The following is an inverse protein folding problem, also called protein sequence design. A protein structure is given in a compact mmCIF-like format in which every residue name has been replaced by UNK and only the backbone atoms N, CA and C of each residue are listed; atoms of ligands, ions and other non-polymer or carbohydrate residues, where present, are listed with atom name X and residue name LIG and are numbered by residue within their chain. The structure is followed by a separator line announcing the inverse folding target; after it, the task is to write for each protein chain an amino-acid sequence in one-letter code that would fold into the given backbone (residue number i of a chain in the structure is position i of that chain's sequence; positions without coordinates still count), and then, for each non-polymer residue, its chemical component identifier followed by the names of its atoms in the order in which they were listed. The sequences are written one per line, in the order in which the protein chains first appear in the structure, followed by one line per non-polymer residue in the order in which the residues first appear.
data_IF_299275374997
#
_entry.id   IF_299275374997
#
_cell.length_a   1.000
_cell.length_b   1.000
_cell.length_c   1.000
_cell.angle_alpha   90.00
_cell.angle_beta   90.00
_cell.angle_gamma   90.00
#
_symmetry.space_group_name_H-M   'P 1'
#
loop_
_entity.id
_entity.type
_entity.pdbx_description
1 polymer ?
#
# COMPACT_ATOMS: atom_id res chain seq x y z
N UNK A 1 23.15 -18.72 11.62
CA UNK A 1 22.04 -18.64 11.09
C UNK A 1 21.74 -19.63 10.51
N UNK A 2 20.17 -20.29 10.10
CA UNK A 2 19.79 -21.63 9.89
C UNK A 2 19.54 -21.95 7.95
N UNK A 3 19.67 -23.11 7.79
CA UNK A 3 19.89 -23.26 6.42
C UNK A 3 18.59 -22.82 5.97
N UNK A 4 17.45 -22.59 6.86
CA UNK A 4 15.89 -22.04 5.91
C UNK A 4 15.34 -20.16 6.12
N UNK A 5 16.13 -19.68 7.07
CA UNK A 5 16.54 -18.20 6.38
C UNK A 5 17.45 -17.65 5.66
N UNK A 6 18.27 -18.36 5.42
CA UNK A 6 19.09 -18.24 3.83
C UNK A 6 17.96 -18.86 2.56
N UNK A 7 17.20 -20.11 2.68
CA UNK A 7 16.30 -19.69 1.89
C UNK A 7 15.33 -18.73 1.83
N UNK A 8 14.76 -18.34 2.68
CA UNK A 8 13.59 -17.04 2.77
C UNK A 8 14.37 -15.57 1.97
N UNK A 9 15.56 -15.87 2.29
CA UNK A 9 16.33 -14.25 1.80
C UNK A 9 16.22 -14.82 0.50
N UNK A 10 16.79 -15.93 0.12
CA UNK A 10 17.61 -16.20 -1.66
C UNK A 10 15.78 -15.52 -2.14
N UNK A 11 14.94 -16.64 -1.36
CA UNK A 11 13.24 -16.45 -2.64
C UNK A 11 12.73 -14.91 -2.80
N UNK A 12 13.08 -14.05 -1.45
CA UNK A 12 12.36 -13.31 -1.41
C UNK A 12 13.87 -12.11 -2.60
N UNK A 13 14.74 -12.34 -2.39
CA UNK A 13 15.57 -11.71 -3.27
C UNK A 13 15.43 -12.29 -4.86
N UNK A 14 15.10 -13.20 -5.26
CA UNK A 14 14.74 -13.87 -6.64
C UNK A 14 13.55 -13.14 -6.91
N UNK A 15 12.18 -12.87 -6.14
CA UNK A 15 11.49 -12.12 -6.60
C UNK A 15 12.03 -10.59 -6.91
N UNK A 16 12.80 -10.22 -5.72
CA UNK A 16 13.27 -8.44 -6.16
C UNK A 16 13.84 -8.40 -7.55
N UNK A 17 14.53 -9.57 -7.96
CA UNK A 17 15.78 -9.66 -9.13
C UNK A 17 14.60 -9.38 -10.41
N UNK A 18 13.41 -10.39 -10.31
CA UNK A 18 12.65 -10.98 -11.50
C UNK A 18 11.75 -10.06 -11.69
N UNK A 19 10.81 -9.21 -10.47
CA UNK A 19 10.05 -8.56 -10.63
C UNK A 19 10.06 -7.10 -11.17
N UNK A 20 11.36 -6.43 -11.55
CA UNK A 20 11.30 -5.26 -12.48
C UNK A 20 12.05 -5.57 -13.65
N UNK A 21 12.66 -6.97 -14.16
CA UNK A 21 12.75 -6.78 -15.50
C UNK A 21 11.94 -7.56 -16.84
N UNK A 22 11.31 -6.70 -17.38
CA UNK A 22 10.81 -6.86 -18.85
C UNK A 22 11.59 -7.73 -19.31
N UNK A 23 11.93 -9.09 -19.34
CA UNK A 23 12.75 -9.96 -19.75
C UNK A 23 12.61 -9.85 -21.31
N UNK A 24 13.34 -9.58 -22.00
CA UNK A 24 13.20 -10.03 -23.82
C UNK A 24 13.15 -11.36 -24.27
N UNK A 25 12.38 -11.79 -23.19
CA UNK A 25 11.31 -13.32 -23.63
C UNK A 25 10.09 -13.01 -24.40
N UNK A 26 9.63 -13.77 -25.24
CA UNK A 26 8.24 -13.39 -25.98
C UNK A 26 7.54 -13.68 -24.89
N UNK A 27 7.10 -12.62 -24.03
CA UNK A 27 5.92 -13.06 -22.87
C UNK A 27 4.97 -12.38 -23.56
N UNK A 28 3.71 -13.20 -22.85
CA UNK A 28 2.47 -13.12 -23.78
C UNK A 28 1.63 -11.73 -22.90
N UNK A 29 2.18 -11.22 -21.54
CA UNK A 29 2.04 -10.07 -21.17
C UNK A 29 3.40 -9.07 -20.50
N UNK A 30 3.79 -8.16 -21.28
CA UNK A 30 4.57 -6.67 -21.63
C UNK A 30 4.60 -6.13 -20.24
N UNK A 31 4.25 -6.18 -18.90
CA UNK A 31 3.94 -5.74 -18.18
C UNK A 31 4.92 -6.54 -16.68
N UNK A 32 5.17 -5.23 -16.10
CA UNK A 32 5.82 -5.46 -14.60
C UNK A 32 5.17 -6.18 -13.77
N UNK A 33 4.98 -7.43 -13.28
CA UNK A 33 4.25 -8.29 -12.68
C UNK A 33 3.51 -7.79 -11.53
N UNK A 34 4.36 -7.04 -10.93
CA UNK A 34 4.17 -6.16 -9.50
C UNK A 34 3.03 -5.31 -9.85
N UNK A 35 3.06 -4.32 -10.86
CA UNK A 35 2.26 -3.44 -11.02
C UNK A 35 0.44 -4.14 -11.47
N UNK A 36 0.65 -5.35 -11.87
CA UNK A 36 -0.20 -6.18 -12.59
C UNK A 36 -1.11 -6.67 -11.31
N UNK A 37 -0.14 -7.24 -10.31
CA UNK A 37 -1.06 -7.82 -9.30
C UNK A 37 -0.92 -6.62 -8.05
N UNK A 38 -0.61 -5.76 -8.23
CA UNK A 38 -1.50 -5.04 -7.44
C UNK A 38 -2.63 -4.55 -7.96
N UNK A 39 -2.77 -3.93 -9.29
CA UNK A 39 -3.69 -3.78 -9.71
C UNK A 39 -5.18 -4.68 -9.75
N UNK A 40 -4.74 -6.22 -9.88
CA UNK A 40 -5.99 -7.01 -9.61
C UNK A 40 -6.50 -6.65 -7.94
N UNK A 41 -5.15 -6.86 -7.29
CA UNK A 41 -5.95 -6.91 -5.41
C UNK A 41 -6.64 -5.30 -5.56
N UNK A 42 -6.05 -4.50 -6.01
CA UNK A 42 -7.45 -3.16 -5.68
C UNK A 42 -8.52 -3.17 -6.75
N UNK A 43 -8.48 -3.80 -7.96
CA UNK A 43 -10.04 -4.19 -8.34
C UNK A 43 -10.58 -5.04 -7.92
N UNK A 44 -10.17 -6.46 -7.20
CA UNK A 44 -11.11 -6.94 -5.70
C UNK A 44 -11.58 -6.20 -4.80
N UNK A 45 -10.57 -4.93 -4.66
CA UNK A 45 -11.18 -4.23 -3.23
C UNK A 45 -12.24 -3.51 -3.89
N UNK A 46 -12.41 -2.96 -4.99
CA UNK A 46 -12.89 -2.00 -5.23
C UNK A 46 -14.37 -2.79 -5.65
N UNK A 47 -14.26 -3.42 -6.22
CA UNK A 47 -15.70 -4.25 -6.77
C UNK A 47 -16.18 -4.74 -5.13
N UNK A 48 -15.73 -5.18 -4.26
CA UNK A 48 -16.28 -5.39 -2.94
C UNK A 48 -16.73 -4.56 -2.55
N UNK A 49 -16.23 -2.91 -2.44
CA UNK A 49 -16.84 -1.98 -1.75
C UNK A 49 -17.81 -1.23 -2.60
N UNK A 50 -17.54 -1.74 -4.12
CA UNK A 50 -19.11 -1.02 -4.76
C UNK A 50 -20.26 -2.12 -4.30
N UNK A 51 -19.60 -3.67 -4.71
CA UNK A 51 -21.38 -4.42 -3.88
C UNK A 51 -21.69 -3.85 -2.91
N UNK A 52 -21.02 -3.62 -1.57
CA UNK A 52 -21.09 -3.56 -0.26
C UNK A 52 -21.83 -2.00 0.14
N UNK A 53 -21.83 -1.56 -1.23
CA UNK A 53 -22.41 0.05 -1.39
C UNK A 53 -24.26 0.05 -2.24
N UNK A 54 -23.89 -1.04 -2.84
CA UNK A 54 -25.07 -1.31 -4.01
C UNK A 54 -24.45 -0.25 -5.20
N UNK A 55 -23.39 0.20 -5.17
CA UNK A 55 -23.35 1.03 -6.15
C UNK A 55 -23.04 0.76 -7.79
N UNK A 56 -23.80 1.90 -8.74
CA UNK A 56 -23.81 1.86 -10.04
C UNK A 56 -22.67 3.05 -10.35
N UNK A 57 -21.66 2.75 -10.86
CA UNK A 57 -20.41 4.00 -11.57
C UNK A 57 -21.08 3.73 -13.01
N UNK A 58 -21.03 5.48 -13.65
CA UNK A 58 -20.29 5.35 -15.13
C UNK A 58 -18.68 5.09 -15.35
N UNK A 59 -18.65 4.45 -16.49
CA UNK A 59 -16.92 3.89 -17.13
C UNK A 59 -16.49 4.97 -16.50
N UNK A 60 -16.56 6.33 -16.58
CA UNK A 60 -15.33 7.10 -16.21
C UNK A 60 -15.08 7.07 -15.01
N UNK A 61 -16.36 7.13 -14.48
CA UNK A 61 -16.14 7.08 -12.95
C UNK A 61 -15.65 5.65 -12.24
N UNK A 62 -15.68 4.73 -12.99
CA UNK A 62 -15.46 3.27 -12.37
C UNK A 62 -14.18 3.16 -12.30
N UNK A 63 -13.58 3.37 -14.06
CA UNK A 63 -12.14 2.85 -14.50
C UNK A 63 -11.05 4.48 -13.55
N UNK A 64 -11.57 5.45 -13.67
CA UNK A 64 -11.09 6.71 -12.73
C UNK A 64 -10.50 6.71 -11.15
N UNK A 65 -12.14 6.39 -10.13
CA UNK A 65 -12.20 5.74 -8.93
C UNK A 65 -11.03 4.51 -8.67
N UNK A 66 -10.82 3.37 -9.72
CA UNK A 66 -10.44 2.12 -9.69
C UNK A 66 -8.87 3.16 -9.13
N UNK A 67 -8.28 3.81 -10.36
CA UNK A 67 -7.18 4.10 -10.82
C UNK A 67 -6.11 5.26 -9.99
N UNK A 68 -7.36 5.66 -9.48
CA UNK A 68 -7.28 6.93 -8.35
C UNK A 68 -6.67 6.01 -7.18
N UNK A 69 -7.02 5.02 -6.84
CA UNK A 69 -7.07 4.07 -5.86
C UNK A 69 -5.48 3.14 -5.72
N UNK A 70 -5.44 3.15 -7.21
CA UNK A 70 -3.73 2.30 -7.42
C UNK A 70 -3.05 3.03 -7.45
N UNK A 71 -2.73 4.45 -7.76
CA UNK A 71 -1.66 5.54 -7.86
C UNK A 71 -2.22 6.56 -6.81
N UNK A 72 -2.21 6.25 -5.53
CA UNK A 72 -2.88 6.99 -4.72
C UNK A 72 -1.38 7.34 -4.01
N UNK A 73 -0.83 6.18 -3.63
CA UNK A 73 0.98 6.23 -3.03
C UNK A 73 1.71 7.05 -3.94
N UNK A 74 2.09 6.92 -5.07
CA UNK A 74 2.76 7.65 -5.77
C UNK A 74 2.65 8.65 -6.54
N UNK A 75 0.62 9.03 -6.34
CA UNK A 75 0.57 10.37 -6.50
C UNK A 75 0.63 11.37 -5.76
N UNK A 76 0.67 11.07 -4.23
CA UNK A 76 0.42 11.57 -3.48
C UNK A 76 2.42 12.12 -3.17
N UNK A 77 3.08 11.15 -3.33
CA UNK A 77 4.34 10.90 -2.26
C UNK A 77 5.27 11.92 -3.87
N UNK A 78 5.03 12.17 -5.27
CA UNK A 78 4.86 13.03 -6.24
C UNK A 78 4.82 14.15 -5.91
N UNK A 79 3.75 14.71 -5.20
CA UNK A 79 3.13 15.96 -5.07
C UNK A 79 3.82 16.21 -3.53
N UNK A 80 4.34 15.49 -2.61
CA UNK A 80 5.20 15.83 -1.98
C UNK A 80 6.45 16.49 -1.90
N UNK A 81 6.96 15.44 -3.30
CA UNK A 81 8.44 16.24 -3.67
C UNK A 81 8.34 17.41 -4.49
N UNK A 82 6.97 17.54 -5.10
CA UNK A 82 7.31 18.31 -5.75
C UNK A 82 7.82 17.92 -7.09
N UNK A 83 7.78 16.65 -7.52
CA UNK A 83 7.62 16.31 -9.03
C UNK A 83 6.16 15.96 -9.73
N UNK A 84 6.92 16.14 -11.20
CA UNK A 84 5.57 15.15 -11.83
C UNK A 84 4.96 13.98 -11.64
N UNK A 85 4.20 13.71 -11.07
CA UNK A 85 3.62 12.38 -11.24
C UNK A 85 3.17 11.22 -12.69
N UNK A 86 4.43 10.32 -12.75
CA UNK A 86 4.28 9.95 -13.93
C UNK A 86 3.17 9.38 -14.81
N UNK A 87 2.26 9.02 -13.38
CA UNK A 87 0.43 8.99 -14.05
C UNK A 87 0.27 9.57 -14.76
N UNK A 88 0.57 10.90 -14.96
CA UNK A 88 0.19 11.75 -16.13
C UNK A 88 0.83 12.08 -17.16
N UNK A 89 1.93 11.48 -17.59
CA UNK A 89 2.05 11.83 -18.81
C UNK A 89 3.24 10.23 -19.39
N UNK A 90 3.12 8.77 -18.35
CA UNK A 90 3.64 7.90 -19.12
C UNK A 90 1.79 6.72 -19.19
N UNK A 91 1.63 6.26 -21.01
CA UNK A 91 0.69 5.87 -20.91
C UNK A 91 0.60 4.25 -20.14
N UNK A 92 2.28 3.51 -19.95
CA UNK A 92 2.35 2.20 -19.39
C UNK A 92 1.51 1.44 -18.23
N UNK A 93 1.47 2.81 -17.44
CA UNK A 93 0.81 2.18 -15.80
C UNK A 93 -0.83 2.63 -16.14
N UNK A 94 -1.37 3.51 -17.22
CA UNK A 94 -2.83 3.93 -17.87
C UNK A 94 -3.45 2.17 -18.30
N UNK A 95 -2.56 1.98 -19.38
CA UNK A 95 -2.65 0.60 -20.35
C UNK A 95 -2.60 -0.96 -18.87
N UNK A 96 -1.64 -0.93 -18.46
CA UNK A 96 -1.53 -2.53 -17.23
C UNK A 96 -2.74 -1.94 -15.97
N UNK A 97 -3.06 -1.08 -15.58
CA UNK A 97 -4.22 -0.90 -14.42
C UNK A 97 -5.07 -0.99 -14.90
N UNK A 98 -5.82 -0.33 -16.33
CA UNK A 98 -7.04 -0.17 -17.24
C UNK A 98 -7.31 -1.68 -17.55
N UNK A 99 -6.21 -2.51 -18.23
CA UNK A 99 -6.43 -3.79 -18.95
C UNK A 99 -6.54 -4.71 -17.67
N UNK A 100 -6.12 -4.54 -16.76
CA UNK A 100 -5.67 -5.68 -15.45
C UNK A 100 -7.84 -5.60 -15.20
N UNK A 101 -7.98 -4.16 -14.36
CA UNK A 101 -9.24 -4.40 -14.15
C UNK A 101 -10.24 -4.46 -14.85
N UNK A 102 -10.61 -3.76 -16.12
CA UNK A 102 -11.37 -4.79 -17.05
C UNK A 102 -11.34 -6.20 -16.82
N UNK A 103 -10.40 -6.89 -17.18
CA UNK A 103 -10.33 -8.43 -16.88
C UNK A 103 -10.74 -8.82 -16.08
N UNK A 104 -10.45 -8.27 -14.72
CA UNK A 104 -11.36 -8.50 -13.59
C UNK A 104 -12.64 -8.08 -13.40
N UNK A 105 -12.92 -7.13 -14.07
CA UNK A 105 -14.43 -6.90 -14.18
C UNK A 105 -15.36 -7.46 -14.81
N UNK A 106 -14.97 -7.87 -15.76
CA UNK A 106 -15.58 -9.20 -16.90
C UNK A 106 -15.51 -10.50 -16.14
N UNK A 107 -14.35 -11.09 -15.23
CA UNK A 107 -14.26 -12.30 -14.63
C UNK A 107 -15.71 -12.17 -13.05
N UNK A 108 -15.86 -10.93 -12.88
CA UNK A 108 -16.68 -10.87 -11.73
C UNK A 108 -17.99 -10.84 -11.82
N UNK A 109 -17.92 -10.28 -13.53
CA UNK A 109 -19.35 -10.95 -14.24
C UNK A 109 -20.04 -12.02 -14.33
N UNK A 110 -19.14 -13.15 -14.28
CA UNK A 110 -19.36 -14.63 -14.55
C UNK A 110 -19.19 -15.11 -13.22
N UNK A 111 -18.37 -14.95 -12.47
CA UNK A 111 -18.21 -15.28 -11.42
C UNK A 111 -18.39 -14.79 -9.68
N UNK A 112 -18.27 -15.65 -8.97
CA UNK A 112 -18.71 -14.62 -7.55
C UNK A 112 -16.86 -13.99 -7.35
N UNK A 113 -17.74 -12.62 -6.31
CA UNK A 113 -16.22 -11.84 -6.06
C UNK A 113 -15.70 -13.14 -5.22
N UNK A 114 -14.57 -13.42 -4.70
CA UNK A 114 -13.93 -13.82 -3.74
C UNK A 114 -14.17 -13.17 -2.33
N UNK A 115 -13.93 -14.12 -1.40
CA UNK A 115 -13.86 -13.62 0.04
C UNK A 115 -12.71 -12.41 0.52
N UNK A 116 -12.70 -11.44 0.32
CA UNK A 116 -11.95 -10.34 0.92
C UNK A 116 -11.01 -10.77 1.92
N UNK A 117 -11.15 -11.59 2.71
CA UNK A 117 -10.52 -11.58 4.10
C UNK A 117 -9.43 -13.13 3.51
N UNK A 118 -10.02 -14.18 2.71
CA UNK A 118 -9.19 -15.01 2.35
C UNK A 118 -8.12 -14.78 1.31
N UNK A 119 -8.61 -13.73 0.45
CA UNK A 119 -7.34 -12.90 -0.42
C UNK A 119 -6.32 -12.16 0.56
N UNK A 120 -6.63 -11.42 0.96
CA UNK A 120 -5.74 -10.84 2.01
C UNK A 120 -4.99 -12.02 2.59
N UNK A 121 -5.62 -12.80 3.04
CA UNK A 121 -4.52 -14.06 3.87
C UNK A 121 -3.96 -14.86 2.97
N UNK A 122 -3.86 -15.03 1.92
CA UNK A 122 -3.33 -15.41 0.75
C UNK A 122 -1.84 -14.95 0.62
N UNK A 123 -2.74 -13.50 0.44
CA UNK A 123 -1.71 -12.60 -0.65
C UNK A 123 -1.14 -11.54 0.27
N UNK A 124 -1.46 -11.44 1.51
CA UNK A 124 -0.05 -10.59 2.27
C UNK A 124 1.34 -10.79 2.19
N UNK A 125 1.95 -11.99 1.65
CA UNK A 125 3.52 -11.74 1.50
C UNK A 125 3.81 -10.66 0.47
N UNK A 126 2.63 -11.39 -0.73
CA UNK A 126 3.01 -10.72 -2.12
C UNK A 126 2.54 -8.98 -1.51
N UNK A 127 1.61 -8.17 -0.89
CA UNK A 127 1.34 -7.50 -0.73
C UNK A 127 1.89 -6.17 -0.12
N UNK A 128 2.73 -7.09 0.80
CA UNK A 128 4.20 -6.41 1.97
C UNK A 128 5.26 -6.15 1.23
N UNK A 129 5.68 -6.91 0.23
CA UNK A 129 6.56 -7.05 -0.74
C UNK A 129 6.30 -6.00 -2.19
N UNK A 130 5.17 -5.91 -2.48
CA UNK A 130 4.72 -4.52 -2.92
C UNK A 130 4.72 -3.38 -2.61
N UNK A 131 4.24 -3.34 -1.75
CA UNK A 131 4.56 -1.59 -0.58
C UNK A 131 5.50 -1.39 -0.23
N UNK A 132 6.38 -2.87 0.16
CA UNK A 132 7.69 -2.13 0.70
C UNK A 132 8.72 -2.00 -0.55
N UNK A 133 8.72 -2.51 -1.40
CA UNK A 133 9.46 -2.05 -3.19
C UNK A 133 9.10 -0.88 -3.30
N UNK A 134 7.69 -0.25 -3.55
CA UNK A 134 6.65 0.94 -3.33
C UNK A 134 7.83 1.88 -2.97
N UNK A 135 7.57 2.11 -1.30
CA UNK A 135 8.42 2.81 -0.25
C UNK A 135 9.77 3.01 -0.65
N UNK A 136 10.64 1.86 -0.97
CA UNK A 136 12.12 1.94 -1.28
C UNK A 136 12.18 3.33 -2.46
N UNK A 137 11.18 2.19 -3.38
CA UNK A 137 11.76 3.39 -5.36
C UNK A 137 11.06 5.03 -4.98
N UNK A 138 10.34 5.39 -4.14
CA UNK A 138 9.58 6.66 -4.00
C UNK A 138 11.09 7.30 -3.04
N UNK A 139 11.20 6.61 -1.97
CA UNK A 139 12.36 6.97 -0.90
C UNK A 139 13.79 7.12 -2.02
N UNK A 140 13.90 6.34 -2.97
CA UNK A 140 15.29 6.49 -3.78
C UNK A 140 15.11 8.06 -4.70
N UNK A 141 13.79 8.60 -5.12
CA UNK A 141 13.77 9.78 -5.13
C UNK A 141 14.02 11.14 -4.96
N UNK A 142 14.32 11.12 -3.38
CA UNK A 142 15.17 11.76 -2.43
C UNK A 142 17.03 12.11 -3.30
N UNK A 143 17.25 10.84 -3.99
CA UNK A 143 18.40 11.61 -4.21
C UNK A 143 18.63 12.40 -5.85
N UNK A 144 16.94 12.71 -6.44
CA UNK A 144 17.14 13.55 -7.42
C UNK A 144 17.50 15.08 -6.82
N UNK A 145 18.70 15.68 -7.96
CA UNK A 145 19.09 17.00 -7.56
C UNK A 145 17.95 17.93 -7.84
N UNK A 146 16.54 17.81 -8.62
CA UNK A 146 15.48 18.91 -8.27
C UNK A 146 14.75 18.88 -6.64
N UNK A 147 14.92 17.73 -5.86
CA UNK A 147 14.50 17.61 -4.65
C UNK A 147 14.70 18.59 -3.68
N UNK A 148 14.45 19.48 -2.89
CA UNK A 148 14.73 20.39 -1.47
C UNK A 148 15.79 19.79 -0.73
N UNK A 149 16.96 20.25 -0.66
CA UNK A 149 17.78 19.50 0.25
C UNK A 149 17.60 19.44 1.64
N UNK A 150 16.49 20.34 2.16
CA UNK A 150 15.63 20.03 3.73
C UNK A 150 14.96 18.88 4.05
N UNK A 151 14.36 19.13 2.95
CA UNK A 151 13.58 17.39 2.85
C UNK A 151 14.25 16.11 2.82
N UNK A 152 15.71 15.79 2.28
CA UNK A 152 16.30 14.90 1.62
C UNK A 152 16.72 15.00 3.00
N UNK A 153 17.54 16.14 4.32
CA UNK A 153 17.99 15.83 5.27
C UNK A 153 17.29 15.05 6.86
N UNK A 154 15.55 15.24 6.34
CA UNK A 154 14.87 15.44 7.51
C UNK A 154 14.67 14.10 7.59
N UNK A 155 14.56 13.42 8.62
CA UNK A 155 14.05 12.04 8.92
C UNK A 155 12.48 11.97 9.07
N UNK A 156 12.04 12.79 9.88
CA UNK A 156 10.77 12.66 9.33
C UNK A 156 9.86 12.50 8.12
N UNK A 157 10.52 13.76 7.34
CA UNK A 157 10.38 13.46 5.94
C UNK A 157 10.51 12.09 5.15
N UNK A 158 11.34 11.31 5.21
CA UNK A 158 11.20 10.10 4.49
C UNK A 158 10.77 9.32 5.27
N UNK A 159 10.00 9.10 6.75
CA UNK A 159 8.85 8.54 7.31
C UNK A 159 7.30 8.76 6.78
N UNK A 160 6.90 10.26 6.26
CA UNK A 160 6.33 10.63 6.05
C UNK A 160 6.08 10.69 4.31
N UNK A 161 6.80 10.32 3.69
CA UNK A 161 7.52 9.88 1.99
C UNK A 161 6.41 8.28 2.12
N UNK A 162 7.05 7.68 2.84
CA UNK A 162 7.30 6.43 2.82
C UNK A 162 5.56 6.11 3.40
N UNK A 163 4.84 6.47 4.06
CA UNK A 163 3.53 6.57 5.10
C UNK A 163 2.81 6.78 3.52
N UNK A 164 2.97 7.96 3.12
CA UNK A 164 2.22 8.16 1.79
C UNK A 164 2.12 7.53 0.56
N UNK A 165 3.74 6.76 0.41
CA UNK A 165 3.81 5.84 -0.68
C UNK A 165 2.89 4.37 -0.20
N UNK A 166 2.80 3.91 0.92
CA UNK A 166 2.10 2.94 1.22
C UNK A 166 0.87 3.22 1.33
N UNK A 167 0.17 3.97 2.10
CA UNK A 167 -1.30 4.08 2.44
C UNK A 167 -2.10 5.23 1.55
N UNK A 168 -1.37 5.95 0.88
CA UNK A 168 -2.67 7.35 0.15
C UNK A 168 -3.23 6.33 -0.51
N UNK A 169 -3.54 5.29 -1.69
CA UNK A 169 -4.51 5.06 -2.31
C UNK A 169 -5.86 4.48 -1.23
N UNK A 170 -5.36 3.89 -0.48
CA UNK A 170 -6.43 3.15 0.35
C UNK A 170 -7.32 4.93 1.07
N UNK A 171 -6.03 5.92 1.48
CA UNK A 171 -7.03 6.92 2.13
C UNK A 171 -7.60 7.62 0.90
N UNK A 172 -6.66 7.67 -0.29
CA UNK A 172 -7.43 8.61 -0.72
C UNK A 172 -9.19 8.22 -1.56
N UNK A 173 -9.24 6.47 -2.06
CA UNK A 173 -10.27 5.59 -1.62
C UNK A 173 -11.53 6.23 -1.27
N UNK A 174 -10.95 6.47 0.39
CA UNK A 174 -12.23 6.42 1.07
C UNK A 174 -12.69 7.73 1.86
N UNK A 175 -11.86 8.30 1.44
CA UNK A 175 -12.03 10.23 1.60
C UNK A 175 -12.81 10.21 0.79
N UNK A 176 -12.70 9.90 -0.83
CA UNK A 176 -13.53 10.40 -2.17
C UNK A 176 -14.48 9.69 -2.07
N UNK A 177 -15.01 8.74 -1.19
CA UNK A 177 -15.43 8.04 -1.76
C UNK A 177 -15.67 6.74 -3.22
N UNK A 178 -14.15 6.75 -3.51
CA UNK A 178 -14.24 6.44 -4.91
C UNK A 178 -15.09 5.60 -5.34
N UNK A 179 -15.54 4.12 -5.03
CA UNK A 179 -16.30 3.01 -5.69
C UNK A 179 -18.06 3.44 -5.11
N UNK A 180 -18.48 5.14 -5.41
CA UNK A 180 -19.93 5.42 -5.19
C UNK A 180 -20.05 6.43 -6.40
N UNK A 181 -21.34 7.17 -6.57
CA UNK A 181 -21.55 7.37 -7.89
C UNK A 181 -21.03 8.39 -7.73
N UNK A 182 -21.40 8.99 -5.86
CA UNK A 182 -20.94 10.65 -5.27
C UNK A 182 -19.51 10.49 -4.47
N UNK A 183 -19.17 11.32 -5.87
CA UNK A 183 -17.34 11.86 -4.95
C UNK A 183 -17.58 12.26 -3.73
N UNK A 184 -17.30 12.44 -2.81
CA UNK A 184 -17.58 13.67 -1.46
C UNK A 184 -16.28 13.34 -1.30
N UNK A 185 -15.76 14.61 -0.56
CA UNK A 185 -14.65 14.75 0.51
C UNK A 185 -15.46 14.64 1.85
N UNK A 186 -14.66 13.31 2.05
CA UNK A 186 -15.32 12.72 3.83
C UNK A 186 -14.48 12.70 4.87
N UNK A 187 -15.06 12.26 5.79
CA UNK A 187 -13.85 12.18 7.01
C UNK A 187 -12.50 11.07 6.62
N UNK A 188 -11.45 11.12 6.56
CA UNK A 188 -10.21 10.07 6.24
C UNK A 188 -10.50 8.79 6.74
N UNK A 189 -10.44 7.41 6.46
CA UNK A 189 -10.91 6.30 7.11
C UNK A 189 -9.93 5.59 8.30
N UNK A 190 -9.02 6.72 8.63
CA UNK A 190 -7.94 6.37 9.93
C UNK A 190 -8.64 7.38 10.87
N UNK A 191 -8.99 8.64 10.68
CA UNK A 191 -9.98 9.76 11.22
C UNK A 191 -11.17 9.19 11.70
N UNK A 192 -12.01 8.49 11.30
CA UNK A 192 -13.50 8.17 11.66
C UNK A 192 -13.28 7.26 12.96
N UNK A 193 -14.61 7.65 13.51
CA UNK A 193 -14.86 7.13 14.47
C UNK A 193 -15.06 5.88 15.21
N UNK A 194 -14.19 5.04 16.04
CA UNK A 194 -14.29 3.86 15.84
C UNK A 194 -12.91 2.67 14.94
N UNK A 195 -12.67 3.80 13.95
CA UNK A 195 -11.64 3.34 13.18
C UNK A 195 -10.17 3.28 13.70
N UNK A 196 -10.41 4.30 14.51
CA UNK A 196 -8.69 4.64 15.26
C UNK A 196 -8.48 3.73 16.05
N UNK A 197 -7.14 3.10 15.04
CA UNK A 197 -6.23 1.96 15.95
C UNK A 197 -5.01 1.32 15.45
N UNK A 198 -3.83 0.70 16.14
CA UNK A 198 -2.41 0.76 15.48
C UNK A 198 -3.14 -0.56 13.98
N UNK A 199 -3.86 -1.23 14.35
CA UNK A 199 -4.31 -2.24 13.24
C UNK A 199 -4.75 -1.83 11.97
N UNK A 200 -5.77 -0.54 12.20
CA UNK A 200 -6.35 -0.21 11.17
C UNK A 200 -5.70 1.17 10.33
N UNK A 201 -4.28 1.35 10.96
CA UNK A 201 -3.30 2.76 10.41
C UNK A 201 -2.25 1.97 10.79
N UNK A 202 -2.35 1.03 9.94
CA UNK A 202 -1.37 0.04 9.94
C UNK A 202 -0.23 0.12 8.91
N UNK A 203 -0.77 0.14 7.61
CA UNK A 203 -0.13 0.82 6.49
C UNK A 203 0.40 1.93 6.35
N UNK A 204 -0.11 3.40 7.37
CA UNK A 204 0.92 4.36 7.12
C UNK A 204 2.02 3.77 8.14
N UNK A 205 1.99 3.34 9.56
CA UNK A 205 3.42 3.28 10.11
C UNK A 205 4.10 2.46 9.52
N UNK A 206 3.94 1.00 8.76
CA UNK A 206 4.66 0.47 8.80
C UNK A 206 5.15 0.72 7.63
N UNK A 207 4.35 1.45 6.37
CA UNK A 207 5.09 2.32 5.68
C UNK A 207 6.16 3.41 6.02
N UNK A 208 6.17 4.71 7.28
CA UNK A 208 6.75 4.97 7.01
C UNK A 208 8.04 4.05 7.93
N UNK A 209 7.94 3.39 8.56
CA UNK A 209 8.86 2.66 9.45
C UNK A 209 9.93 2.23 8.07
N UNK A 210 9.52 1.40 7.23
CA UNK A 210 10.09 0.62 6.02
C UNK A 210 10.79 1.45 5.64
N UNK A 211 10.69 3.36 4.98
CA UNK A 211 11.56 4.41 4.91
C UNK A 211 12.18 4.23 6.07
N UNK A 212 12.14 4.88 6.94
CA UNK A 212 13.49 4.96 8.15
C UNK A 212 14.19 3.92 8.28
N UNK A 213 13.34 2.51 8.29
CA UNK A 213 14.66 1.18 8.68
C UNK A 213 15.63 1.57 7.15
N UNK A 214 14.76 1.69 6.14
CA UNK A 214 15.49 1.39 4.72
C UNK A 214 16.92 2.60 4.41
N UNK A 215 16.61 3.58 5.37
CA UNK A 215 17.27 4.57 5.88
C UNK A 215 18.55 4.71 6.40
N UNK A 216 18.14 4.18 7.26
CA UNK A 216 19.08 3.58 8.86
C UNK A 216 20.34 2.30 8.18
N UNK A 217 19.44 1.59 7.31
CA UNK A 217 20.20 0.28 6.98
C UNK A 217 21.30 0.47 5.71
N UNK A 218 21.06 1.57 5.12
CA UNK A 218 22.16 2.17 3.82
C UNK A 218 22.48 3.19 4.39
N UNK A 219 22.59 3.69 5.42
CA UNK A 219 23.56 4.77 6.02
C UNK A 219 23.38 6.06 5.37
N UNK A 220 21.87 6.45 5.41
CA UNK A 220 21.53 7.44 4.85
C UNK A 220 21.82 8.76 5.56
N UNK A 221 22.41 10.09 4.92
CA UNK A 221 23.14 10.97 5.85
C UNK A 221 22.17 11.19 7.13
N UNK A 222 20.47 11.57 6.49
CA UNK A 222 19.60 11.97 7.78
C UNK A 222 19.62 11.03 9.38
N UNK A 223 19.90 10.17 8.37
CA UNK A 223 19.76 8.96 9.48
C UNK A 223 21.02 8.26 10.48
N UNK A 224 22.26 9.02 10.64
CA UNK A 224 23.53 9.56 10.92
C UNK A 224 23.19 9.27 12.01
N UNK A 225 22.14 9.78 12.91
CA UNK A 225 22.43 9.98 14.78
C UNK A 225 21.58 9.14 15.34
N UNK A 226 20.43 8.14 14.50
CA UNK A 226 19.91 7.16 14.95
C UNK A 226 20.57 5.85 14.84
N UNK A 227 21.34 5.85 13.72
CA UNK A 227 22.34 4.41 13.18
C UNK A 227 23.56 4.31 14.58
N UNK A 228 24.07 5.83 15.04
CA UNK A 228 25.16 5.61 15.50
C UNK A 228 24.47 4.84 17.14
N UNK A 229 23.33 5.25 17.44
CA UNK A 229 22.87 4.55 19.23
C UNK A 229 22.34 3.11 18.15
N UNK A 230 22.09 2.72 17.02
CA UNK A 230 21.35 1.19 17.46
C UNK A 230 22.98 0.20 16.70
N UNK A 231 23.68 0.69 15.81
CA UNK A 231 25.16 0.33 15.31
C UNK A 231 26.07 0.87 15.73
N UNK A 232 26.89 0.84 16.67
CA UNK A 232 28.25 1.31 16.97
C UNK A 232 29.16 0.80 15.87
N UNK A 233 29.16 -0.28 14.92
CA UNK A 233 30.13 -0.66 14.57
C UNK A 233 29.70 -1.82 13.27
N UNK A 234 28.59 -1.63 12.39
CA UNK A 234 28.18 -2.85 11.37
C UNK A 234 27.89 -1.70 10.18
N UNK A 235 28.90 -2.26 9.56
CA UNK A 235 29.20 -1.46 8.07
C UNK A 235 27.67 -1.77 7.29
N UNK A 236 27.67 -0.15 6.82
CA UNK A 236 26.15 -0.19 5.95
C UNK A 236 25.66 -1.26 4.80
N UNK A 237 24.50 -1.87 5.29
CA UNK A 237 24.20 -2.62 3.97
C UNK A 237 23.99 -2.26 2.82
N UNK A 238 24.11 -3.32 1.82
CA UNK A 238 24.23 -3.08 0.66
C UNK A 238 22.53 -2.89 0.16
N UNK A 239 22.45 -2.23 -1.08
CA UNK A 239 21.04 -1.49 -1.22
C UNK A 239 20.36 -2.65 -1.12
N UNK A 240 20.90 -3.96 -2.29
CA UNK A 240 19.48 -4.83 -2.25
C UNK A 240 19.52 -5.55 -1.10
N UNK A 241 20.94 -5.85 -0.05
CA UNK A 241 20.35 -6.15 1.44
C UNK A 241 19.24 -5.76 2.31
N UNK A 242 19.45 -4.41 2.63
CA UNK A 242 18.35 -3.40 2.79
C UNK A 242 17.49 -3.22 2.41
N UNK A 243 17.07 -3.97 0.87
CA UNK A 243 15.75 -3.65 0.58
C UNK A 243 14.77 -5.31 1.11
N UNK A 244 15.65 -6.44 0.66
CA UNK A 244 15.26 -7.25 1.37
C UNK A 244 14.66 -7.16 3.14
N UNK A 245 15.70 -6.96 3.76
CA UNK A 245 14.92 -7.03 5.19
C UNK A 245 13.52 -5.40 5.63
N UNK A 246 13.99 -5.07 4.98
CA UNK A 246 12.56 -3.72 4.66
C UNK A 246 11.04 -4.94 4.32
N UNK A 247 11.67 -5.27 3.44
CA UNK A 247 10.26 -6.15 2.54
C UNK A 247 9.69 -7.11 3.73
N UNK A 248 11.11 -8.17 3.95
CA UNK A 248 10.48 -8.96 5.55
C UNK A 248 9.78 -8.15 6.33
N UNK A 249 10.36 -6.91 6.91
CA UNK A 249 9.81 -6.28 7.84
C UNK A 249 7.91 -5.89 7.89
N UNK A 250 7.73 -5.40 6.58
CA UNK A 250 6.40 -5.28 5.83
C UNK A 250 5.70 -6.36 5.73
N UNK A 251 6.29 -7.46 5.48
CA UNK A 251 5.31 -8.57 4.99
C UNK A 251 5.11 -9.13 6.82
N UNK A 252 5.71 -8.87 7.64
CA UNK A 252 5.41 -9.28 8.61
C UNK A 252 4.53 -8.50 9.45
N UNK A 253 4.68 -6.89 9.40
CA UNK A 253 3.62 -6.15 9.49
C UNK A 253 2.21 -6.50 9.39
N UNK A 254 1.87 -6.85 7.92
CA UNK A 254 0.86 -7.26 7.08
C UNK A 254 0.51 -8.51 7.64
N UNK A 255 1.33 -9.58 7.78
CA UNK A 255 0.98 -10.92 8.45
C UNK A 255 0.24 -10.44 9.95
N UNK A 256 0.78 -9.82 10.55
CA UNK A 256 0.13 -9.42 11.89
C UNK A 256 -0.89 -8.43 11.82
N UNK A 257 -1.38 -8.31 11.14
CA UNK A 257 -2.81 -7.53 10.27
C UNK A 257 -3.32 -8.22 10.28
N UNK A 258 -3.82 -9.53 9.42
CA UNK A 258 -4.30 -10.51 8.88
C UNK A 258 -4.88 -11.59 10.48
N UNK A 259 -3.40 -11.49 11.02
CA UNK A 259 -3.80 -13.03 12.09
C UNK A 259 -4.43 -12.50 13.16
N UNK A 260 -3.79 -11.39 13.52
CA UNK A 260 -3.80 -10.54 15.27
C UNK A 260 -5.44 -10.53 15.60
N UNK A 261 -6.74 -10.18 14.13
CA UNK A 261 -7.29 -9.79 14.89
C UNK A 261 -8.63 -10.93 14.64
N UNK A 262 -8.17 -12.04 14.00
CA UNK A 262 -8.20 -13.64 13.96
C UNK A 262 -8.20 -13.90 15.51
N UNK A 263 -7.28 -13.63 15.95
CA UNK A 263 -6.63 -14.30 17.56
C UNK A 263 -7.19 -13.51 18.66
N UNK A 264 -7.57 -12.08 18.23
CA UNK A 264 -8.40 -11.59 19.35
C UNK A 264 -9.78 -11.72 19.67
N UNK A 265 -9.85 -11.48 20.79
CA UNK A 265 -11.39 -11.77 20.92
C UNK A 265 -12.34 -10.84 20.75
N UNK A 266 -13.65 -11.25 20.05
CA UNK A 266 -14.74 -10.48 19.50
C UNK A 266 -14.83 -9.50 20.34
N UNK A 267 -15.14 -7.95 20.20
CA UNK A 267 -15.84 -6.99 21.03
C UNK A 267 -16.72 -7.13 21.47
N UNK A 268 -16.87 -7.57 22.73
CA UNK A 268 -18.54 -7.91 23.29
C UNK A 268 -19.29 -6.50 22.32
N UNK A 269 -20.52 -6.80 22.08
CA UNK A 269 -21.63 -6.01 21.41
C UNK A 269 -21.49 -4.93 22.76
N UNK A 270 -21.42 -4.16 22.20
CA UNK A 270 -21.45 -2.39 23.10
C UNK A 270 -23.19 -2.55 23.35
N UNK A 271 -23.96 -3.01 24.52
CA UNK A 271 -25.59 -2.73 25.08
C UNK A 271 -26.45 -2.00 24.02
N UNK A 272 -27.53 -2.09 23.28
CA UNK A 272 -27.33 -0.71 22.30
C UNK A 272 -28.14 -0.25 23.61
N UNK A 273 -28.19 1.35 23.72
CA UNK A 273 -29.05 2.13 24.68
C UNK A 273 -30.22 2.20 24.21
N UNK A 274 -31.06 1.79 24.54
CA UNK A 274 -32.58 1.60 23.61
C UNK A 274 -32.86 3.31 23.98
N UNK A 275 -32.74 4.01 23.31
CA UNK A 275 -33.48 5.25 23.11
C UNK A 275 -34.44 5.13 23.53
N UNK A 276 -35.28 5.61 25.12
CA UNK A 276 -36.71 5.42 24.90
C UNK A 276 -37.20 6.44 24.55
N UNK A 277 -37.76 6.79 23.22
CA UNK A 277 -38.22 7.77 22.58
C UNK A 277 -39.37 7.31 22.85
N UNK A 278 -40.15 8.70 23.84
CA UNK A 278 -40.99 8.57 24.36
C UNK A 278 -42.32 9.35 22.84
N UNK A 279 -42.84 8.27 22.38
CA UNK A 279 -43.82 8.86 21.29
C UNK A 279 -44.74 9.50 22.52
N UNK A 280 -44.90 10.92 22.34
CA UNK A 280 -45.80 11.96 22.34
C UNK A 280 -47.08 11.39 21.91
N UNK A 281 -48.24 10.90 22.03
CA UNK A 281 -49.52 10.92 21.26
C UNK A 281 -50.18 12.11 21.95
N UNK A 282 -50.33 13.32 20.66
CA UNK A 282 -51.72 14.43 20.68
C UNK A 282 -52.60 13.90 20.59
#
# INVERSE_FOLDING_TARGET
MTDSFQLIVRFITFVFIFYPTAIGTKTLFPYVWGTTLHAARISLVFHTNMRATNSRLSWGAHILGFLLMCWGGSFASHLLLSLPPPQLYAFGPWINYSAVHLLVTVLFHYLPIPDPSLANTVLFPFDGLLRANAVIQIVSLLTLPSVNPVLVASPLFHFILGAAASASGGLLGGTLSLWTPNWQFSTPPPLRTGVWGLWSTLDIWAGGAVASLYGVLTAHPAFLPLRASVTSQALPMSALDARVVSAMFMITMFGLRVFVPAIAPSPKPVPEKRSATKVKTN
#
